data_IF_624906276345
#
_entry.id   IF_624906276345
#
_cell.length_a   1.000
_cell.length_b   1.000
_cell.length_c   1.000
_cell.angle_alpha   90.00
_cell.angle_beta   90.00
_cell.angle_gamma   90.00
#
_symmetry.space_group_name_H-M   'P 1'
#
loop_
_entity.id
_entity.type
_entity.pdbx_description
1 polymer ?
#
# COMPACT_ATOMS: atom_id res chain seq x y z
N UNK A 1 -26.68 -18.82 -28.01
CA UNK A 1 -24.39 -18.44 -28.17
C UNK A 1 -25.03 -17.06 -28.39
N UNK A 2 -24.24 -16.39 -27.07
CA UNK A 2 -24.10 -15.21 -26.61
C UNK A 2 -24.31 -14.64 -25.59
N UNK A 3 -23.56 -14.04 -24.58
CA UNK A 3 -22.34 -13.41 -24.94
C UNK A 3 -20.93 -12.94 -23.91
N UNK A 4 -20.43 -12.60 -24.90
CA UNK A 4 -18.55 -12.80 -23.86
C UNK A 4 -19.31 -11.49 -23.22
N UNK A 5 -18.94 -11.96 -22.14
CA UNK A 5 -19.25 -10.42 -21.02
C UNK A 5 -17.73 -10.50 -20.42
N UNK A 6 -16.69 -10.19 -21.25
CA UNK A 6 -14.86 -9.95 -21.05
C UNK A 6 -15.31 -8.42 -20.26
N UNK A 7 -15.31 -8.37 -19.18
CA UNK A 7 -15.49 -7.44 -18.32
C UNK A 7 -13.99 -6.46 -19.02
N UNK A 8 -13.99 -5.13 -19.11
CA UNK A 8 -12.65 -4.14 -19.65
C UNK A 8 -11.90 -4.12 -18.23
N UNK A 9 -12.41 -4.29 -16.91
CA UNK A 9 -11.59 -3.97 -16.27
C UNK A 9 -10.30 -4.83 -15.48
N UNK A 10 -10.35 -6.25 -16.10
CA UNK A 10 -9.64 -7.58 -15.90
C UNK A 10 -8.48 -7.25 -16.99
N UNK A 11 -8.62 -6.51 -18.27
CA UNK A 11 -7.50 -6.14 -19.14
C UNK A 11 -6.69 -5.17 -18.51
N UNK A 12 -7.21 -4.03 -18.12
CA UNK A 12 -6.49 -3.25 -17.31
C UNK A 12 -5.67 -3.48 -15.98
N UNK A 13 -6.34 -4.03 -15.15
CA UNK A 13 -5.50 -4.85 -13.90
C UNK A 13 -4.11 -5.77 -14.63
N UNK A 14 -4.54 -6.22 -15.32
CA UNK A 14 -3.91 -7.47 -16.34
C UNK A 14 -2.81 -6.22 -16.96
N UNK A 15 -2.74 -5.75 -18.02
CA UNK A 15 -1.83 -4.55 -18.46
C UNK A 15 -1.00 -3.52 -17.36
N UNK A 16 -1.77 -3.55 -15.95
CA UNK A 16 -0.83 -2.47 -14.83
C UNK A 16 0.02 -3.57 -14.38
N UNK A 17 -0.35 -4.68 -14.29
CA UNK A 17 0.21 -6.29 -13.99
C UNK A 17 1.48 -6.57 -14.61
N UNK A 18 1.37 -6.56 -16.07
CA UNK A 18 2.54 -6.84 -16.72
C UNK A 18 3.51 -5.58 -16.98
N UNK A 19 2.53 -3.65 -16.51
CA UNK A 19 3.91 -2.96 -16.58
C UNK A 19 4.81 -3.12 -15.75
N UNK A 20 4.44 -3.26 -14.28
CA UNK A 20 5.04 -3.47 -12.78
C UNK A 20 6.22 -4.69 -13.59
N UNK A 21 5.83 -5.76 -13.96
CA UNK A 21 6.85 -7.15 -13.84
C UNK A 21 7.80 -6.46 -14.82
N UNK A 22 7.48 -5.64 -15.96
CA UNK A 22 8.24 -5.37 -16.87
C UNK A 22 9.33 -3.82 -16.43
N UNK A 23 9.20 -3.68 -15.49
CA UNK A 23 9.77 -2.41 -14.62
C UNK A 23 10.61 -3.03 -13.58
N UNK A 24 10.20 -3.94 -13.06
CA UNK A 24 11.12 -4.94 -11.90
C UNK A 24 12.43 -5.10 -12.89
N UNK A 25 11.80 -6.10 -14.11
CA UNK A 25 13.10 -6.53 -14.68
C UNK A 25 14.02 -5.41 -15.23
N UNK A 26 13.73 -3.81 -15.57
CA UNK A 26 14.64 -3.24 -16.03
C UNK A 26 15.08 -2.69 -15.01
N UNK A 27 14.73 -2.33 -13.99
CA UNK A 27 15.65 -2.33 -12.41
C UNK A 27 16.54 -3.11 -12.27
N UNK A 28 15.89 -4.69 -12.26
CA UNK A 28 17.12 -5.61 -11.67
C UNK A 28 18.09 -5.60 -13.13
N UNK A 29 17.94 -5.56 -14.20
CA UNK A 29 19.01 -5.14 -15.40
C UNK A 29 20.00 -4.23 -14.97
N UNK A 30 19.74 -3.23 -14.49
CA UNK A 30 20.60 -1.69 -14.62
C UNK A 30 21.07 -2.22 -12.80
N UNK A 31 20.33 -2.48 -12.07
CA UNK A 31 21.34 -3.14 -10.75
C UNK A 31 22.94 -3.92 -10.69
N UNK A 32 22.59 -4.66 -11.53
CA UNK A 32 23.53 -5.43 -12.16
C UNK A 32 24.67 -4.81 -13.10
N UNK A 33 24.44 -3.48 -13.18
CA UNK A 33 25.11 -2.69 -14.24
C UNK A 33 26.32 -1.67 -13.19
N UNK A 34 25.88 -1.52 -11.87
CA UNK A 34 25.88 -0.42 -11.70
C UNK A 34 27.05 -0.96 -10.02
N UNK A 35 28.09 0.40 -9.89
CA UNK A 35 29.10 0.09 -8.97
C UNK A 35 29.03 0.36 -7.23
N UNK A 36 29.18 -0.24 -6.52
CA UNK A 36 28.81 -0.44 -5.50
C UNK A 36 28.25 0.99 -4.67
N UNK A 37 29.03 2.26 -5.04
CA UNK A 37 28.71 3.40 -4.46
C UNK A 37 27.77 4.16 -4.95
N UNK A 38 27.27 3.19 -6.49
CA UNK A 38 25.94 3.77 -6.57
C UNK A 38 24.60 2.89 -6.47
N UNK A 39 25.04 1.89 -5.86
CA UNK A 39 24.31 0.95 -5.45
C UNK A 39 23.61 1.42 -4.19
N UNK A 40 24.65 1.98 -3.16
CA UNK A 40 24.41 2.23 -2.08
C UNK A 40 23.23 3.79 -1.96
N UNK A 41 23.73 4.20 -2.91
CA UNK A 41 22.72 5.84 -3.01
C UNK A 41 21.37 5.36 -3.61
N UNK A 42 21.36 4.14 -4.50
CA UNK A 42 20.19 3.23 -4.86
C UNK A 42 19.07 3.00 -3.48
N UNK A 43 19.22 2.59 -2.88
CA UNK A 43 19.36 1.87 -1.57
C UNK A 43 18.60 2.69 -0.61
N UNK A 44 19.31 3.94 -0.15
CA UNK A 44 18.97 4.97 0.71
C UNK A 44 18.08 5.78 -0.11
N UNK A 45 17.70 6.05 -1.40
CA UNK A 45 16.68 6.08 -2.39
C UNK A 45 15.34 5.87 -1.94
N UNK A 46 15.51 4.41 -2.25
CA UNK A 46 14.39 3.53 -2.31
C UNK A 46 13.69 3.46 -0.78
N UNK A 47 14.60 3.45 0.22
CA UNK A 47 14.32 3.78 1.74
C UNK A 47 13.45 4.70 1.73
N UNK A 48 13.66 5.83 1.11
CA UNK A 48 13.30 7.31 1.09
C UNK A 48 11.76 7.25 0.70
N UNK A 49 12.16 6.40 -0.67
CA UNK A 49 10.62 5.99 -1.10
C UNK A 49 9.39 5.43 -0.48
N UNK A 50 9.89 4.83 0.17
CA UNK A 50 8.83 3.52 0.87
C UNK A 50 8.48 4.29 2.28
N UNK A 51 9.28 5.13 2.53
CA UNK A 51 9.08 6.14 4.00
C UNK A 51 8.18 7.54 3.64
N UNK A 52 8.51 7.68 2.54
CA UNK A 52 7.33 8.95 1.95
C UNK A 52 5.70 8.25 1.38
N UNK A 53 5.86 7.22 0.66
CA UNK A 53 4.83 6.54 0.19
C UNK A 53 4.02 5.99 1.79
N UNK A 54 4.77 5.43 2.68
CA UNK A 54 4.06 5.47 4.05
C UNK A 54 3.54 6.68 4.94
N UNK A 55 4.47 7.93 4.59
CA UNK A 55 4.13 9.13 5.25
C UNK A 55 2.79 9.28 4.78
N UNK A 56 2.60 9.07 3.79
CA UNK A 56 1.41 10.16 2.75
C UNK A 56 0.10 9.69 3.55
N UNK A 57 -0.18 8.48 3.79
CA UNK A 57 -1.11 7.95 4.68
C UNK A 57 -0.89 8.37 5.97
N UNK A 58 0.37 8.27 7.00
CA UNK A 58 0.71 8.35 8.43
C UNK A 58 0.11 10.08 8.03
N UNK A 59 -0.06 11.01 7.11
CA UNK A 59 -0.40 12.53 7.03
C UNK A 59 -1.34 12.78 6.89
N UNK A 60 -2.45 11.39 6.60
CA UNK A 60 -4.10 11.99 6.22
C UNK A 60 -4.28 11.56 7.89
N UNK A 61 -3.49 10.70 8.32
CA UNK A 61 -4.50 10.60 10.14
C UNK A 61 -4.12 10.95 10.84
N UNK A 62 -2.73 11.88 10.56
CA UNK A 62 -2.03 13.30 11.93
C UNK A 62 -2.92 13.89 11.87
N UNK A 63 -3.67 14.46 10.27
CA UNK A 63 -4.38 15.68 10.14
C UNK A 63 -6.04 15.57 10.80
N UNK A 64 -5.67 13.81 11.42
CA UNK A 64 -7.71 13.88 11.99
C UNK A 64 -7.56 15.00 13.52
N UNK A 65 -7.91 15.71 13.95
CA UNK A 65 -7.96 16.60 15.14
C UNK A 65 -7.91 15.06 16.40
N UNK A 66 -6.77 14.92 17.00
CA UNK A 66 -7.45 13.97 18.48
C UNK A 66 -7.30 12.68 18.25
N UNK A 67 -7.00 12.24 17.20
CA UNK A 67 -7.17 10.42 16.69
C UNK A 67 -6.13 10.02 17.47
N UNK A 68 -4.72 10.35 17.99
CA UNK A 68 -3.70 9.07 18.20
C UNK A 68 -3.98 9.31 19.69
N UNK A 69 -5.14 10.36 20.42
CA UNK A 69 -5.30 10.28 21.70
C UNK A 69 -6.52 9.31 21.53
N UNK A 70 -7.85 9.42 20.80
CA UNK A 70 -8.58 8.61 20.87
C UNK A 70 -7.76 6.81 20.46
N UNK A 71 -6.48 6.60 19.51
CA UNK A 71 -6.28 5.50 19.65
C UNK A 71 -5.84 4.59 20.75
N UNK A 72 -4.54 6.19 21.57
CA UNK A 72 -4.26 5.21 23.04
C UNK A 72 -5.31 5.32 24.18
N UNK A 73 -6.62 5.94 23.90
CA UNK A 73 -7.53 5.59 24.83
C UNK A 73 -8.22 4.28 24.38
N UNK A 74 -8.39 3.80 23.49
CA UNK A 74 -8.94 2.49 22.48
C UNK A 74 -7.86 1.94 22.94
N UNK A 75 -6.96 1.62 23.10
CA UNK A 75 -5.73 0.17 23.52
C UNK A 75 -5.87 -0.17 24.74
N UNK A 76 -6.12 1.33 25.60
CA UNK A 76 -6.71 0.95 27.26
C UNK A 76 -8.09 0.29 27.43
N UNK A 77 -8.83 -0.05 26.20
CA UNK A 77 -10.47 -0.65 26.56
C UNK A 77 -10.38 -2.19 26.58
N UNK A 78 -10.72 -2.39 27.85
CA UNK A 78 -10.80 -3.93 28.09
C UNK A 78 -12.20 -4.27 26.99
N UNK A 79 -11.31 -5.82 26.60
CA UNK A 79 -12.47 -6.38 25.89
C UNK A 79 -13.35 -6.77 26.02
N UNK A 80 -14.11 -6.65 26.95
CA UNK A 80 -15.51 -6.73 27.54
C UNK A 80 -15.93 -5.22 26.94
N UNK A 81 -15.96 -4.31 26.02
CA UNK A 81 -16.10 -3.42 26.16
C UNK A 81 -16.48 -3.25 24.48
N UNK A 82 -15.52 -4.30 23.70
CA UNK A 82 -15.67 -4.52 22.11
C UNK A 82 -16.89 -4.92 21.69
N UNK A 83 -17.35 -4.64 20.15
CA UNK A 83 -18.54 -4.49 19.88
C UNK A 83 -17.73 -5.45 18.36
N UNK A 84 -18.55 -6.34 17.72
CA UNK A 84 -18.19 -7.37 16.85
C UNK A 84 -18.83 -6.27 15.53
N UNK A 85 -18.04 -5.86 14.63
CA UNK A 85 -18.31 -5.56 13.47
C UNK A 85 -19.22 -5.70 12.93
N UNK A 86 -19.17 -6.96 12.54
CA UNK A 86 -20.62 -7.75 12.20
C UNK A 86 -21.83 -7.61 12.45
N UNK A 87 -21.92 -7.52 14.24
CA UNK A 87 -23.03 -6.88 14.50
C UNK A 87 -23.70 -5.18 14.53
N UNK A 88 -22.76 -4.70 13.74
CA UNK A 88 -22.33 -2.73 13.42
C UNK A 88 -22.79 -2.87 11.85
N UNK A 89 -22.51 -3.90 11.60
CA UNK A 89 -22.37 -3.71 9.68
C UNK A 89 -23.23 -4.29 9.17
N UNK A 90 -24.48 -4.53 8.10
CA UNK A 90 -25.00 -5.99 7.22
C UNK A 90 -24.69 -5.50 6.41
N UNK A 91 -23.72 -5.04 5.15
CA UNK A 91 -23.32 -4.60 4.40
C UNK A 91 -22.44 -4.86 3.54
N UNK A 92 -21.62 -5.95 4.54
CA UNK A 92 -19.90 -6.71 4.07
C UNK A 92 -20.65 -8.01 4.63
#
# INVERSE_FOLDING_TARGET
MDSTDNSPVEERLSADLVSVTKLQHQLHDLLNQLSPERLQVLVDFAAYLANAESEAATQELLAIPGLLERVKHSSATPKTHYTNWRTLRSDV
#
